data_IF_187320242919
#
_entry.id   IF_187320242919
#
_cell.length_a   1.000
_cell.length_b   1.000
_cell.length_c   1.000
_cell.angle_alpha   90.00
_cell.angle_beta   90.00
_cell.angle_gamma   90.00
#
_symmetry.space_group_name_H-M   'P 1'
#
loop_
_entity.id
_entity.type
_entity.pdbx_description
1 polymer ?
#
# COMPACT_ATOMS: atom_id res chain seq x y z
N UNK A 1 -57.09 50.11 -0.30
CA UNK A 1 -57.42 48.30 -0.01
C UNK A 1 -55.82 48.11 -0.43
N UNK A 2 -54.91 47.54 0.53
CA UNK A 2 -53.30 47.88 0.08
C UNK A 2 -53.14 46.04 0.37
N UNK A 3 -52.20 45.91 -0.63
CA UNK A 3 -51.73 44.51 -0.77
C UNK A 3 -50.20 44.40 0.04
N UNK A 4 -50.28 43.69 0.92
CA UNK A 4 -48.85 43.62 1.43
C UNK A 4 -47.87 41.88 0.52
N UNK A 5 -47.04 42.74 0.25
CA UNK A 5 -46.36 41.60 -0.93
C UNK A 5 -45.23 41.26 0.43
N UNK A 6 -44.98 39.80 1.09
CA UNK A 6 -44.17 39.16 1.61
C UNK A 6 -42.93 38.90 0.90
N UNK A 7 -42.13 39.53 0.87
CA UNK A 7 -40.87 38.58 0.33
C UNK A 7 -40.12 37.66 0.95
N UNK A 8 -39.96 36.64 1.07
CA UNK A 8 -39.31 35.64 1.27
C UNK A 8 -38.02 35.53 0.88
N UNK A 9 -37.48 36.19 2.08
CA UNK A 9 -35.52 35.62 1.98
C UNK A 9 -35.14 34.16 2.33
N UNK A 10 -35.47 33.71 1.47
CA UNK A 10 -34.14 32.33 0.89
C UNK A 10 -32.78 32.50 1.69
N UNK A 11 -32.83 32.47 2.77
CA UNK A 11 -31.31 32.03 3.54
C UNK A 11 -30.99 30.56 2.68
N UNK A 12 -30.10 30.57 1.68
CA UNK A 12 -29.03 29.65 1.04
C UNK A 12 -28.04 29.23 2.54
N UNK A 13 -28.36 28.30 2.84
CA UNK A 13 -27.05 28.23 3.88
C UNK A 13 -26.31 27.03 2.91
N UNK A 14 -25.90 27.75 2.29
CA UNK A 14 -24.42 27.17 1.64
C UNK A 14 -23.71 25.79 2.64
N UNK A 15 -23.21 24.50 2.37
CA UNK A 15 -22.63 23.39 3.38
C UNK A 15 -21.61 24.01 2.44
N UNK A 16 -20.94 24.92 2.97
CA UNK A 16 -19.03 24.46 2.74
C UNK A 16 -18.76 22.86 3.23
N UNK A 17 -19.28 22.26 2.76
CA UNK A 17 -18.11 20.88 2.97
C UNK A 17 -16.07 21.70 2.84
N UNK A 18 -15.85 21.47 4.09
CA UNK A 18 -14.35 21.54 4.12
C UNK A 18 -14.07 20.69 4.01
N UNK A 19 -13.53 20.83 2.73
CA UNK A 19 -12.82 20.13 1.98
C UNK A 19 -11.34 19.77 2.63
N UNK A 20 -11.18 18.82 3.34
CA UNK A 20 -9.96 18.54 4.02
C UNK A 20 -8.71 18.71 3.47
N UNK A 21 -8.19 19.99 3.34
CA UNK A 21 -6.88 20.10 2.91
C UNK A 21 -5.67 19.99 3.32
N UNK A 22 -5.31 18.53 3.38
CA UNK A 22 -3.63 18.26 3.73
C UNK A 22 -3.28 18.15 2.24
N UNK A 23 -2.66 19.34 2.24
CA UNK A 23 -1.69 19.57 0.64
C UNK A 23 -1.43 18.36 -0.22
N UNK A 24 -2.20 18.52 -1.20
CA UNK A 24 -1.60 17.35 -1.77
C UNK A 24 -0.39 17.76 -2.48
N UNK A 25 0.15 16.67 -2.20
CA UNK A 25 1.72 16.54 -2.85
C UNK A 25 1.70 17.25 -3.92
N UNK A 26 2.16 17.80 -3.96
CA UNK A 26 1.83 19.20 -5.66
C UNK A 26 2.27 18.49 -6.78
N UNK A 27 2.76 18.59 -8.31
CA UNK A 27 2.97 17.97 -8.79
C UNK A 27 4.33 17.44 -9.12
N UNK A 28 4.56 15.79 -9.39
CA UNK A 28 5.94 15.45 -9.49
C UNK A 28 6.71 16.93 -9.87
N UNK A 29 7.93 17.03 -8.83
CA UNK A 29 9.11 18.22 -9.65
C UNK A 29 9.93 17.08 -10.30
N UNK A 30 10.00 17.33 -11.46
CA UNK A 30 11.54 16.54 -12.13
C UNK A 30 12.75 16.97 -12.00
N UNK A 31 12.67 18.39 -11.48
CA UNK A 31 13.73 19.12 -11.20
C UNK A 31 15.01 18.17 -10.77
N UNK A 32 14.66 17.56 -9.52
CA UNK A 32 15.52 16.92 -8.91
C UNK A 32 16.18 15.64 -9.53
N UNK A 33 15.94 14.82 -10.29
CA UNK A 33 15.94 13.52 -11.47
C UNK A 33 17.39 13.49 -11.71
N UNK A 34 18.13 13.23 -10.90
CA UNK A 34 19.68 12.83 -11.85
C UNK A 34 19.67 11.69 -12.60
N UNK A 35 18.99 10.99 -13.77
CA UNK A 35 18.68 9.19 -13.73
C UNK A 35 20.28 9.57 -14.83
N UNK A 36 21.22 9.58 -14.44
CA UNK A 36 22.56 9.59 -14.84
C UNK A 36 22.67 7.91 -14.06
N UNK A 37 23.17 7.30 -15.68
CA UNK A 37 23.39 5.90 -15.29
C UNK A 37 24.92 6.17 -14.33
N UNK A 38 24.81 5.14 -13.63
CA UNK A 38 26.21 4.51 -12.74
C UNK A 38 27.35 4.91 -13.51
N UNK A 39 28.33 5.34 -13.07
CA UNK A 39 29.67 5.68 -13.71
C UNK A 39 30.16 3.96 -14.42
N UNK A 40 30.84 3.00 -14.89
CA UNK A 40 31.66 2.47 -15.32
C UNK A 40 32.25 1.79 -14.16
N UNK A 41 32.94 2.63 -13.57
CA UNK A 41 33.68 2.33 -12.13
C UNK A 41 32.86 2.47 -11.18
N UNK A 42 31.61 2.50 -10.70
CA UNK A 42 30.90 2.24 -10.13
C UNK A 42 30.56 3.15 -8.82
N UNK A 43 29.81 3.19 -8.04
CA UNK A 43 29.16 4.14 -7.12
C UNK A 43 29.92 3.69 -5.96
N UNK A 44 30.32 4.61 -4.82
CA UNK A 44 30.22 4.34 -3.28
C UNK A 44 29.75 5.40 -2.59
N UNK A 45 29.04 4.64 -1.68
CA UNK A 45 27.78 5.88 -0.67
C UNK A 45 28.72 5.56 0.59
N UNK A 46 29.37 6.74 1.46
CA UNK A 46 29.81 6.91 2.53
C UNK A 46 28.49 7.05 3.61
N UNK A 47 27.86 6.07 4.21
CA UNK A 47 26.69 6.27 5.39
C UNK A 47 27.41 6.04 6.94
N UNK A 48 27.19 7.73 7.22
CA UNK A 48 27.50 7.79 8.80
C UNK A 48 26.82 6.84 9.60
N UNK A 49 25.44 6.75 9.43
CA UNK A 49 24.95 5.24 10.21
C UNK A 49 23.93 4.47 8.82
N UNK A 50 23.76 3.41 8.98
CA UNK A 50 23.31 2.32 7.79
C UNK A 50 22.29 1.66 8.89
N UNK A 51 20.91 1.57 8.56
CA UNK A 51 19.98 0.42 9.47
C UNK A 51 20.32 -0.28 8.84
N UNK A 52 20.48 -1.59 10.05
CA UNK A 52 20.01 -2.59 9.15
C UNK A 52 19.03 -3.53 10.31
N UNK A 53 17.80 -3.53 8.91
CA UNK A 53 16.99 -4.53 9.65
C UNK A 53 16.95 -5.80 10.09
N UNK A 54 18.08 -6.35 10.09
CA UNK A 54 18.86 -7.94 11.00
C UNK A 54 18.76 -7.72 11.68
N UNK A 55 19.73 -6.76 12.82
CA UNK A 55 19.87 -6.52 14.07
C UNK A 55 18.49 -5.58 14.18
N UNK A 56 17.87 -4.80 13.71
CA UNK A 56 17.56 -3.58 14.36
C UNK A 56 18.12 -2.22 14.63
N UNK A 57 19.53 -2.34 14.10
CA UNK A 57 20.32 -0.97 14.66
C UNK A 57 21.04 -0.39 13.56
N UNK A 58 21.62 0.92 13.94
CA UNK A 58 22.09 1.42 13.15
C UNK A 58 23.79 0.94 12.64
N UNK A 59 23.97 0.40 11.81
CA UNK A 59 25.62 0.39 11.64
C UNK A 59 26.34 1.83 11.56
N UNK A 60 27.53 2.37 12.08
CA UNK A 60 28.04 3.58 11.88
C UNK A 60 29.30 3.07 10.90
N UNK A 61 29.87 4.28 10.35
CA UNK A 61 31.12 4.51 9.13
C UNK A 61 30.99 3.56 8.32
N UNK A 62 29.91 3.07 7.17
CA UNK A 62 29.69 2.00 6.44
C UNK A 62 30.37 2.50 5.21
N UNK A 63 30.54 1.84 4.50
CA UNK A 63 30.84 1.87 2.35
C UNK A 63 30.11 0.80 1.92
N UNK A 64 29.10 1.38 1.04
CA UNK A 64 28.48 0.89 0.42
C UNK A 64 28.93 0.76 -1.23
N UNK A 65 29.47 -0.11 -1.80
CA UNK A 65 30.18 0.01 -3.21
C UNK A 65 28.77 -0.76 -3.89
N UNK A 66 28.17 0.24 -5.25
CA UNK A 66 27.88 -0.18 -6.24
C UNK A 66 27.94 -0.55 -7.54
N UNK A 67 27.96 -1.60 -8.12
CA UNK A 67 28.26 -2.01 -9.42
C UNK A 67 26.94 -2.39 -10.29
N UNK A 68 26.60 -1.68 -11.80
CA UNK A 68 25.24 -1.10 -12.16
C UNK A 68 24.51 -0.96 -11.32
N UNK A 69 23.76 -1.93 -11.08
CA UNK A 69 22.17 -1.66 -10.69
C UNK A 69 22.10 -2.76 -9.01
N UNK A 70 23.30 -3.38 -8.67
CA UNK A 70 23.60 -3.65 -7.49
C UNK A 70 24.50 -3.93 -6.62
N UNK A 71 24.37 -3.65 -5.19
CA UNK A 71 25.29 -4.10 -4.13
C UNK A 71 26.60 -4.74 -4.28
N UNK A 72 27.76 -4.20 -4.69
CA UNK A 72 29.05 -4.97 -5.00
C UNK A 72 29.45 -5.55 -3.72
N UNK A 73 30.05 -4.79 -2.49
CA UNK A 73 29.83 -4.92 -1.23
C UNK A 73 29.43 -4.04 -0.10
N UNK A 74 29.36 -3.98 1.04
CA UNK A 74 29.53 -3.16 2.19
C UNK A 74 30.09 -3.83 3.61
N UNK A 75 29.96 -2.40 4.26
CA UNK A 75 30.75 -2.88 5.39
C UNK A 75 31.44 -1.38 6.09
N UNK A 76 32.20 -1.77 7.07
CA UNK A 76 32.71 -0.58 7.76
C UNK A 76 33.80 -0.24 6.66
N UNK A 77 33.83 1.26 6.81
CA UNK A 77 34.73 1.99 6.17
C UNK A 77 36.34 1.60 6.11
N UNK A 78 36.41 0.99 7.07
CA UNK A 78 37.80 0.48 7.34
C UNK A 78 38.49 -0.53 6.74
N UNK A 79 37.27 -1.59 6.25
CA UNK A 79 37.42 -2.74 5.67
C UNK A 79 36.92 -2.65 4.20
N UNK A 80 35.80 -2.02 3.76
CA UNK A 80 35.84 -1.57 2.40
C UNK A 80 36.43 -0.63 1.40
N UNK A 81 37.02 -1.24 0.75
CA UNK A 81 38.05 0.41 0.33
C UNK A 81 37.37 0.37 -0.99
N UNK A 82 37.22 2.03 -1.41
CA UNK A 82 36.27 2.88 -2.56
C UNK A 82 37.61 3.08 -3.50
N UNK A 83 36.97 1.78 -4.42
CA UNK A 83 37.98 1.85 -5.87
C UNK A 83 38.19 3.43 -6.78
N UNK A 84 39.15 3.61 -7.04
CA UNK A 84 39.98 4.54 -7.70
C UNK A 84 39.07 4.97 -9.11
N UNK A 85 38.63 5.90 -8.94
CA UNK A 85 37.77 6.24 -10.06
C UNK A 85 36.06 6.49 -9.95
N UNK A 86 35.68 5.53 -8.55
CA UNK A 86 34.49 5.48 -8.33
C UNK A 86 33.78 6.82 -8.06
N UNK A 87 32.50 7.02 -8.18
CA UNK A 87 31.82 8.17 -7.95
C UNK A 87 31.20 8.49 -6.14
N UNK A 88 32.05 9.35 -5.59
CA UNK A 88 32.02 8.97 -4.08
C UNK A 88 30.45 10.30 -3.80
N UNK A 89 29.46 9.28 -3.03
CA UNK A 89 28.01 9.76 -2.44
C UNK A 89 28.62 9.88 -1.20
N UNK A 90 28.50 11.15 -0.67
CA UNK A 90 28.69 11.39 0.83
C UNK A 90 27.94 11.96 1.48
N UNK A 91 27.03 10.55 2.64
CA UNK A 91 26.50 10.82 2.99
C UNK A 91 26.41 10.15 4.96
N UNK A 92 27.89 10.54 5.12
CA UNK A 92 28.74 10.79 6.09
C UNK A 92 27.66 11.36 7.28
N UNK A 93 27.19 12.33 6.99
CA UNK A 93 25.82 12.84 8.04
C UNK A 93 24.75 12.18 8.46
N UNK A 94 24.20 11.59 7.72
CA UNK A 94 23.27 11.18 7.44
C UNK A 94 22.81 9.27 8.04
N UNK A 95 21.47 8.94 7.70
CA UNK A 95 21.07 7.92 7.74
C UNK A 95 20.32 7.24 6.77
N UNK A 96 21.57 6.09 6.35
CA UNK A 96 20.48 5.59 5.42
C UNK A 96 19.94 4.08 5.49
N UNK A 97 18.96 3.97 4.53
CA UNK A 97 18.15 2.57 4.92
C UNK A 97 17.93 2.22 3.68
N UNK A 98 17.68 0.69 3.81
CA UNK A 98 17.31 0.23 2.59
C UNK A 98 15.80 0.71 1.61
N UNK A 99 15.85 0.80 0.16
CA UNK A 99 14.83 1.19 0.15
C UNK A 99 13.38 1.18 0.80
N UNK A 100 12.30 2.13 0.78
CA UNK A 100 11.25 1.82 1.56
C UNK A 100 10.47 0.60 0.60
N UNK A 101 9.53 -0.19 0.69
CA UNK A 101 8.60 -1.13 0.38
C UNK A 101 6.77 -0.42 0.80
N UNK A 102 6.50 -0.29 -0.16
CA UNK A 102 4.83 -0.01 0.34
C UNK A 102 4.16 -1.25 -0.37
N UNK A 103 3.93 -1.93 0.48
CA UNK A 103 3.04 -3.28 -0.22
C UNK A 103 1.28 -3.06 -0.60
N UNK A 104 1.18 -1.98 -0.58
CA UNK A 104 -0.41 -1.46 -0.68
C UNK A 104 -0.51 -0.09 -0.67
N UNK A 105 -0.85 -0.01 -2.38
CA UNK A 105 -1.25 1.21 -3.15
C UNK A 105 -2.09 1.00 -4.06
N UNK A 106 -2.75 1.98 -4.81
CA UNK A 106 -3.81 2.40 -5.83
C UNK A 106 -3.10 2.98 -6.88
N UNK A 107 -2.38 2.70 -7.63
CA UNK A 107 -1.78 3.78 -8.59
C UNK A 107 -2.76 4.30 -9.60
N UNK A 108 -3.90 3.50 -9.60
CA UNK A 108 -4.97 3.73 -10.90
C UNK A 108 -6.39 3.43 -10.10
N UNK A 109 -7.29 4.12 -9.57
CA UNK A 109 -8.37 4.31 -9.26
C UNK A 109 -9.38 5.31 -9.73
N UNK A 110 -8.74 6.30 -10.53
CA UNK A 110 -10.13 6.97 -11.42
C UNK A 110 -10.21 6.17 -12.72
N UNK A 111 -11.74 5.79 -12.54
CA UNK A 111 -12.85 5.15 -13.58
C UNK A 111 -13.19 5.34 -14.79
N UNK A 112 -12.41 6.88 -14.80
CA UNK A 112 -13.18 7.64 -15.90
C UNK A 112 -12.84 8.00 -16.76
N UNK A 113 -11.44 7.74 -17.00
CA UNK A 113 -9.91 7.40 -17.81
C UNK A 113 -9.46 6.45 -18.78
N UNK A 114 -9.21 6.81 -20.11
CA UNK A 114 -8.49 5.89 -20.84
C UNK A 114 -6.92 5.19 -20.38
N UNK A 115 -6.90 3.75 -20.59
CA UNK A 115 -5.72 3.24 -20.08
C UNK A 115 -4.61 4.19 -20.35
N UNK A 116 -4.41 5.02 -21.44
CA UNK A 116 -2.91 5.72 -21.81
C UNK A 116 -3.17 6.69 -20.71
N UNK A 117 -4.55 7.56 -20.47
CA UNK A 117 -4.70 8.12 -19.12
C UNK A 117 -4.20 7.83 -17.71
N UNK A 118 -4.79 6.79 -17.82
CA UNK A 118 -4.47 5.90 -16.56
C UNK A 118 -3.31 5.85 -16.33
N UNK A 119 -2.34 5.19 -16.90
CA UNK A 119 -0.90 4.88 -16.80
C UNK A 119 -0.30 5.92 -17.11
N UNK A 120 -0.52 7.37 -17.28
CA UNK A 120 0.02 8.40 -17.28
C UNK A 120 -0.09 9.15 -15.79
N UNK A 121 -1.06 8.66 -15.38
CA UNK A 121 -1.81 9.15 -13.87
C UNK A 121 -1.13 8.72 -12.64
N UNK A 122 -1.20 6.74 -13.40
CA UNK A 122 -0.34 6.10 -12.39
C UNK A 122 0.93 6.29 -11.95
N UNK A 123 1.78 6.58 -13.71
CA UNK A 123 3.94 6.70 -13.32
C UNK A 123 3.61 7.81 -12.34
N UNK A 124 2.46 9.24 -12.57
CA UNK A 124 2.92 10.57 -11.67
C UNK A 124 2.95 9.99 -10.08
N UNK A 125 1.95 9.13 -9.87
CA UNK A 125 1.85 8.72 -8.32
C UNK A 125 2.93 7.87 -8.19
N UNK A 126 3.18 6.89 -9.31
CA UNK A 126 4.66 6.54 -8.89
C UNK A 126 6.06 7.53 -8.16
N UNK A 127 5.85 8.56 -9.36
CA UNK A 127 6.91 9.07 -9.17
C UNK A 127 7.24 10.02 -8.11
N UNK A 128 6.06 9.85 -7.18
CA UNK A 128 5.99 10.67 -5.95
C UNK A 128 6.22 9.73 -4.98
N UNK A 129 5.56 8.70 -4.90
CA UNK A 129 6.14 7.72 -3.89
C UNK A 129 7.60 7.04 -3.79
N UNK A 130 8.41 7.09 -5.06
CA UNK A 130 9.23 7.13 -5.26
C UNK A 130 10.29 8.07 -4.43
N UNK A 131 10.32 9.39 -4.62
CA UNK A 131 10.64 10.63 -4.61
C UNK A 131 10.63 10.66 -2.88
N UNK A 132 9.54 9.83 -2.38
CA UNK A 132 8.99 9.68 -0.98
C UNK A 132 9.88 8.74 0.02
N UNK A 133 11.14 7.90 -0.66
CA UNK A 133 11.72 7.39 -0.41
C UNK A 133 10.81 5.70 -0.73
N UNK A 134 9.98 5.65 -1.23
CA UNK A 134 9.39 3.96 -1.86
C UNK A 134 10.04 3.84 -2.96
N UNK A 135 10.85 3.07 -2.78
CA UNK A 135 11.59 2.25 -3.95
C UNK A 135 10.78 0.76 -4.68
N UNK A 136 10.44 0.73 -4.08
CA UNK A 136 9.47 -0.90 -4.60
C UNK A 136 7.30 -0.71 -4.16
N UNK A 137 6.97 -0.76 -5.07
CA UNK A 137 5.48 -0.65 -4.84
C UNK A 137 4.95 -2.09 -4.76
N UNK A 138 3.88 -2.39 -3.98
CA UNK A 138 2.81 -2.89 -4.49
C UNK A 138 1.25 -2.44 -4.95
N UNK A 139 1.11 -2.56 -6.19
CA UNK A 139 -0.02 -1.93 -6.70
C UNK A 139 -1.47 -3.13 -5.89
N UNK A 140 -1.98 -2.79 -5.32
CA UNK A 140 -3.11 -3.72 -5.06
C UNK A 140 -4.24 -3.95 -5.33
N UNK A 141 -4.32 -3.21 -6.97
CA UNK A 141 -5.41 -3.46 -8.14
C UNK A 141 -5.82 -1.73 -8.48
N UNK A 142 -6.52 -2.04 -9.98
CA UNK A 142 -6.94 -0.58 -10.25
C UNK A 142 -8.31 -1.13 -10.60
N UNK A 143 -9.49 -0.19 -10.78
CA UNK A 143 -10.72 -0.57 -10.57
C UNK A 143 -11.20 -1.22 -12.02
N UNK A 144 -10.28 -1.43 -13.00
CA UNK A 144 -10.92 -0.98 -14.59
C UNK A 144 -10.16 -1.60 -15.51
N UNK A 145 -8.45 -1.61 -15.02
CA UNK A 145 -7.61 -1.87 -15.98
C UNK A 145 -6.74 -2.22 -15.90
N UNK A 146 -5.47 -2.79 -17.07
CA UNK A 146 -3.92 -3.39 -16.93
C UNK A 146 -3.22 -2.50 -16.70
N UNK A 147 -3.59 -1.43 -17.17
CA UNK A 147 -2.75 -0.18 -16.88
C UNK A 147 -1.74 -0.26 -16.25
N UNK A 148 -1.63 -0.90 -14.82
CA UNK A 148 -0.62 -0.98 -13.83
C UNK A 148 -0.07 -2.14 -14.27
N UNK A 149 -0.10 -2.88 -15.40
CA UNK A 149 0.90 -4.05 -15.82
C UNK A 149 2.04 -3.52 -17.00
N UNK A 150 0.75 -2.35 -17.83
CA UNK A 150 2.11 -2.23 -18.80
C UNK A 150 2.82 -0.60 -18.34
N UNK A 151 2.31 -0.16 -17.21
CA UNK A 151 3.35 0.65 -16.28
C UNK A 151 4.31 0.32 -15.82
N UNK A 152 4.27 -1.01 -14.71
CA UNK A 152 4.98 -1.86 -14.68
C UNK A 152 6.24 -2.21 -15.46
N UNK A 153 5.85 -2.81 -16.70
CA UNK A 153 6.43 -3.39 -17.89
C UNK A 153 7.32 -2.12 -18.53
N UNK A 154 6.54 -1.03 -18.72
CA UNK A 154 7.48 0.23 -19.24
C UNK A 154 8.57 0.45 -18.53
N UNK A 155 8.53 0.92 -17.22
CA UNK A 155 9.58 0.76 -15.93
C UNK A 155 10.56 -0.14 -15.99
N UNK A 156 9.97 -1.69 -15.95
CA UNK A 156 11.03 -2.56 -15.91
C UNK A 156 11.68 -2.17 -17.38
N UNK A 157 11.86 -1.86 -18.29
CA UNK A 157 12.03 -1.75 -20.15
C UNK A 157 12.92 -0.59 -19.62
N UNK A 158 13.03 -0.11 -19.56
CA UNK A 158 13.47 1.45 -18.91
C UNK A 158 12.58 3.00 -19.65
N UNK A 159 11.39 2.31 -20.17
CA UNK A 159 11.14 3.55 -20.99
C UNK A 159 10.38 5.03 -20.38
N UNK A 160 10.51 4.42 -19.06
CA UNK A 160 9.79 5.95 -18.12
C UNK A 160 10.57 5.23 -16.93
N UNK A 161 10.90 6.31 -15.84
CA UNK A 161 11.59 5.90 -14.96
C UNK A 161 10.33 5.40 -13.54
N UNK A 162 10.57 4.93 -12.23
CA UNK A 162 9.79 4.72 -11.48
C UNK A 162 10.05 3.16 -10.47
N UNK A 163 9.33 3.01 -9.38
CA UNK A 163 10.04 2.12 -8.70
C UNK A 163 9.70 0.83 -8.97
N UNK A 164 10.33 0.28 -8.26
CA UNK A 164 9.76 -1.54 -8.79
C UNK A 164 8.22 -2.07 -8.74
N UNK A 165 7.76 -1.99 -9.19
CA UNK A 165 6.00 -2.85 -8.98
C UNK A 165 6.06 -4.03 -8.87
N UNK A 166 5.30 -4.35 -8.17
CA UNK A 166 4.16 -5.85 -8.40
C UNK A 166 2.80 -5.52 -8.61
N UNK A 167 1.77 -5.95 -9.29
CA UNK A 167 0.59 -5.46 -10.03
C UNK A 167 -0.20 -6.37 -9.39
N UNK A 168 -1.72 -6.08 -9.08
CA UNK A 168 -2.50 -7.06 -9.00
C UNK A 168 -3.42 -7.02 -10.21
N UNK A 169 -3.61 -5.78 -11.28
CA UNK A 169 -4.76 -5.86 -11.85
C UNK A 169 -6.09 -5.00 -11.11
N UNK A 170 -6.97 -5.86 -12.27
CA UNK A 170 -8.48 -5.74 -12.05
C UNK A 170 -8.78 -6.62 -10.62
N UNK A 171 -9.09 -6.30 -9.27
CA UNK A 171 -10.06 -6.74 -8.44
C UNK A 171 -10.72 -8.24 -8.43
N UNK A 172 -10.80 -8.62 -7.97
CA UNK A 172 -12.15 -9.87 -8.24
C UNK A 172 -13.30 -9.90 -7.14
N UNK A 173 -14.22 -9.26 -7.49
CA UNK A 173 -15.56 -8.57 -7.04
C UNK A 173 -16.57 -9.66 -6.63
N UNK A 174 -17.73 -10.04 -6.05
CA UNK A 174 -19.25 -10.60 -6.54
C UNK A 174 -19.68 -9.85 -7.83
N UNK A 175 -20.47 -10.20 -8.22
CA UNK A 175 -21.42 -9.63 -9.35
C UNK A 175 -22.29 -9.11 -8.21
N UNK A 176 -22.46 -8.02 -8.92
CA UNK A 176 -23.28 -7.27 -8.01
C UNK A 176 -23.20 -6.14 -6.99
N UNK A 177 -21.90 -6.79 -6.82
CA UNK A 177 -21.06 -5.73 -5.92
C UNK A 177 -21.46 -4.11 -5.84
N UNK A 178 -21.75 -3.46 -4.57
CA UNK A 178 -22.07 -1.71 -4.85
C UNK A 178 -20.60 -1.22 -4.90
N UNK A 179 -20.00 -1.68 -5.17
CA UNK A 179 -17.97 -0.87 -5.30
C UNK A 179 -17.91 0.35 -6.35
N UNK A 180 -18.65 -0.28 -7.47
CA UNK A 180 -18.76 0.29 -8.91
C UNK A 180 -20.45 0.59 -9.16
N UNK A 181 -20.36 1.82 -9.41
CA UNK A 181 -21.76 2.74 -9.62
C UNK A 181 -22.40 2.04 -11.19
N UNK A 182 -23.56 1.25 -10.71
CA UNK A 182 -24.17 0.47 -11.77
C UNK A 182 -24.07 1.50 -13.26
N UNK A 183 -23.61 0.34 -13.97
CA UNK A 183 -23.54 1.47 -15.64
C UNK A 183 -24.17 2.66 -15.56
N UNK A 184 -25.50 2.38 -15.74
CA UNK A 184 -26.37 3.02 -16.02
C UNK A 184 -26.28 5.00 -15.17
N UNK A 185 -25.74 5.13 -14.45
CA UNK A 185 -25.85 6.35 -13.02
C UNK A 185 -25.37 7.62 -14.22
N UNK A 186 -23.98 7.12 -14.53
CA UNK A 186 -22.85 8.23 -14.16
C UNK A 186 -22.10 8.29 -15.21
N UNK A 187 -22.09 7.51 -16.84
CA UNK A 187 -21.31 7.69 -17.73
C UNK A 187 -21.85 9.04 -19.15
N UNK A 188 -21.79 10.28 -19.07
CA UNK A 188 -22.33 11.16 -19.90
C UNK A 188 -20.95 10.30 -21.41
N UNK A 189 -21.66 10.63 -22.67
CA UNK A 189 -20.83 9.81 -23.61
C UNK A 189 -20.26 8.95 -24.01
N UNK A 190 -21.12 7.61 -24.03
CA UNK A 190 -21.33 7.03 -25.34
C UNK A 190 -19.77 6.05 -24.53
N UNK A 191 -18.86 6.02 -23.95
CA UNK A 191 -17.52 6.12 -23.34
C UNK A 191 -17.61 4.30 -23.00
N UNK A 192 -19.20 3.84 -22.42
CA UNK A 192 -19.36 2.51 -22.21
C UNK A 192 -19.46 1.21 -22.36
N UNK A 193 -18.77 1.02 -23.92
CA UNK A 193 -18.63 -0.20 -24.38
C UNK A 193 -17.33 -1.18 -24.22
N UNK A 194 -16.41 -0.52 -23.71
CA UNK A 194 -15.26 -0.77 -23.80
C UNK A 194 -15.33 -1.54 -22.04
N UNK A 195 -15.35 -1.01 -21.34
CA UNK A 195 -14.90 -0.51 -19.66
C UNK A 195 -16.35 -1.72 -19.09
N UNK A 196 -17.90 -2.04 -20.01
CA UNK A 196 -18.36 -2.73 -19.12
C UNK A 196 -17.92 -4.41 -19.56
N UNK A 197 -17.26 -4.80 -20.38
CA UNK A 197 -16.80 -6.09 -20.52
C UNK A 197 -15.51 -6.41 -19.26
N UNK A 198 -14.82 -5.31 -18.95
CA UNK A 198 -14.03 -5.33 -17.69
C UNK A 198 -14.60 -5.70 -16.44
N UNK A 199 -15.77 -5.02 -16.06
CA UNK A 199 -16.44 -5.19 -14.91
C UNK A 199 -17.29 -6.39 -15.06
N UNK A 200 -17.16 -6.96 -16.28
CA UNK A 200 -18.40 -8.48 -16.19
C UNK A 200 -16.56 -9.47 -15.96
N UNK A 201 -15.65 -9.57 -16.28
CA UNK A 201 -14.68 -10.60 -15.87
C UNK A 201 -13.66 -10.71 -15.07
N UNK A 202 -14.60 -9.02 -14.01
CA UNK A 202 -13.80 -9.46 -12.67
C UNK A 202 -15.13 -10.23 -11.57
N UNK A 203 -15.71 -9.68 -11.79
CA UNK A 203 -17.29 -10.00 -11.07
C UNK A 203 -17.89 -11.66 -10.98
N UNK A 204 -17.75 -12.57 -9.87
CA UNK A 204 -17.78 -13.79 -9.97
C UNK A 204 -18.88 -14.17 -9.71
N UNK A 205 -19.70 -15.16 -9.36
CA UNK A 205 -20.71 -15.42 -8.43
C UNK A 205 -21.04 -17.36 -8.46
N UNK A 206 -19.88 -17.92 -9.04
CA UNK A 206 -19.95 -19.33 -8.50
C UNK A 206 -17.67 -19.66 -8.62
N UNK A 207 -17.46 -20.47 -8.16
CA UNK A 207 -15.85 -20.91 -7.59
C UNK A 207 -15.33 -21.29 -9.37
N UNK A 208 -16.30 -21.47 -10.54
CA UNK A 208 -16.17 -21.70 -11.63
C UNK A 208 -15.57 -20.21 -12.11
N UNK A 209 -16.63 -19.11 -11.86
CA UNK A 209 -16.26 -18.08 -12.65
C UNK A 209 -14.91 -17.38 -11.92
N UNK A 210 -14.89 -17.85 -10.66
CA UNK A 210 -13.60 -17.19 -9.81
C UNK A 210 -12.33 -17.90 -10.48
N UNK A 211 -12.50 -19.08 -10.50
CA UNK A 211 -11.31 -19.82 -11.04
C UNK A 211 -10.68 -19.24 -12.81
N UNK A 212 -11.79 -18.61 -12.74
CA UNK A 212 -11.65 -18.37 -14.89
C UNK A 212 -11.15 -16.49 -14.50
N UNK A 213 -11.60 -15.79 -13.66
CA UNK A 213 -11.28 -14.44 -13.35
C UNK A 213 -9.60 -14.84 -12.93
N UNK A 214 -9.23 -15.47 -12.21
CA UNK A 214 -7.75 -15.56 -11.82
C UNK A 214 -7.30 -16.22 -13.11
N UNK A 215 -7.29 -16.74 -14.36
CA UNK A 215 -6.64 -17.66 -14.83
C UNK A 215 -6.54 -16.21 -16.23
N UNK A 216 -7.62 -15.79 -16.04
CA UNK A 216 -7.53 -14.06 -16.92
C UNK A 216 -6.29 -13.14 -16.27
N UNK A 217 -6.17 -13.11 -15.32
CA UNK A 217 -5.29 -12.01 -14.32
C UNK A 217 -4.03 -12.12 -14.69
N UNK A 218 -4.10 -13.49 -14.76
CA UNK A 218 -2.54 -14.21 -14.69
C UNK A 218 -2.15 -14.48 -16.13
N UNK A 219 -2.81 -14.29 -17.14
CA UNK A 219 -2.69 -14.17 -18.60
C UNK A 219 -2.33 -13.07 -19.55
N UNK A 220 -2.61 -11.74 -18.00
CA UNK A 220 -2.15 -10.49 -18.58
C UNK A 220 -1.14 -10.51 -17.21
N UNK A 221 -0.57 -10.84 -16.64
CA UNK A 221 0.79 -10.96 -16.51
C UNK A 221 0.70 -10.34 -14.92
N UNK A 222 -0.19 -10.39 -14.12
CA UNK A 222 -0.07 -9.45 -13.10
C UNK A 222 0.49 -10.69 -12.07
N UNK A 223 1.23 -10.15 -10.76
CA UNK A 223 1.93 -10.39 -10.09
C UNK A 223 1.18 -11.32 -9.06
N UNK A 224 -0.06 -10.73 -8.50
CA UNK A 224 -0.70 -11.13 -7.35
C UNK A 224 -2.07 -10.78 -7.85
N UNK A 225 -3.14 -11.92 -7.38
CA UNK A 225 -4.38 -11.40 -7.33
C UNK A 225 -4.66 -10.31 -6.08
N UNK A 226 -5.73 -9.96 -6.61
CA UNK A 226 -6.83 -9.12 -5.18
C UNK A 226 -8.42 -9.22 -5.10
N UNK A 227 -8.50 -9.36 -3.86
CA UNK A 227 -9.90 -9.75 -3.58
C UNK A 227 -10.68 -8.83 -2.56
N UNK A 228 -11.99 -8.33 -2.95
CA UNK A 228 -12.74 -8.07 -2.38
C UNK A 228 -13.89 -8.32 -1.27
N UNK A 229 -13.54 -8.86 -0.56
CA UNK A 229 -14.18 -9.53 0.74
C UNK A 229 -15.53 -8.84 1.64
N UNK A 230 -15.02 -7.61 2.15
CA UNK A 230 -16.03 -7.04 2.72
C UNK A 230 -16.45 -5.88 1.93
N UNK A 231 -17.87 -5.86 1.83
CA UNK A 231 -18.89 -4.65 0.77
C UNK A 231 -18.69 -3.55 1.76
N UNK A 232 -17.70 -2.74 1.10
CA UNK A 232 -18.11 -1.20 1.72
C UNK A 232 -18.57 -0.64 2.71
N UNK A 233 -17.19 -0.62 3.62
CA UNK A 233 -17.18 -0.18 4.40
C UNK A 233 -16.20 1.71 3.79
N UNK A 234 -16.25 1.42 2.74
CA UNK A 234 -15.82 2.89 2.38
C UNK A 234 -17.08 4.21 1.54
N UNK A 235 -17.84 3.15 1.70
CA UNK A 235 -19.49 3.65 1.18
C UNK A 235 -20.07 4.68 2.64
N UNK A 236 -19.45 4.56 3.70
CA UNK A 236 -19.60 4.99 4.95
C UNK A 236 -20.17 4.23 6.05
N UNK A 237 -19.52 3.27 6.81
CA UNK A 237 -20.03 2.24 7.57
C UNK A 237 -20.73 2.82 8.61
N UNK A 238 -21.81 3.79 8.29
CA UNK A 238 -22.22 5.30 9.82
C UNK A 238 -23.92 4.61 9.26
N UNK A 239 -24.86 4.22 10.29
CA UNK A 239 -25.84 4.45 9.66
C UNK A 239 -26.47 5.49 8.88
N UNK A 240 -26.51 5.11 7.62
CA UNK A 240 -27.61 6.16 6.39
C UNK A 240 -26.76 5.66 4.81
N UNK A 241 -25.84 5.80 5.04
CA UNK A 241 -24.72 5.69 4.35
C UNK A 241 -24.18 4.32 3.64
N UNK A 242 -24.74 3.04 3.71
CA UNK A 242 -24.71 1.81 2.59
C UNK A 242 -24.00 1.85 3.01
N UNK A 243 -23.29 0.57 3.45
CA UNK A 243 -22.17 -0.12 3.79
C UNK A 243 -21.88 -0.59 5.02
N UNK A 244 -20.99 -1.94 5.83
CA UNK A 244 -21.20 -2.20 7.17
C UNK A 244 -22.09 -1.54 8.07
N UNK A 245 -23.10 -2.12 8.74
CA UNK A 245 -23.34 -1.41 9.72
C UNK A 245 -23.34 -2.19 10.55
N UNK A 246 -23.75 -1.12 11.61
CA UNK A 246 -22.39 -1.94 13.28
C UNK A 246 -24.25 -2.17 14.21
N UNK A 247 -24.40 -2.91 14.65
CA UNK A 247 -25.65 -3.17 15.91
C UNK A 247 -25.19 -1.81 16.93
N UNK A 248 -26.30 -2.04 17.49
CA UNK A 248 -25.78 -0.88 18.81
C UNK A 248 -24.98 -1.28 19.91
N UNK A 249 -24.63 -2.41 20.34
CA UNK A 249 -23.69 -3.03 20.73
C UNK A 249 -22.16 -2.86 20.09
N UNK A 250 -22.00 -2.43 18.69
CA UNK A 250 -20.99 -2.24 18.34
C UNK A 250 -20.08 -3.52 17.63
N UNK A 251 -20.94 -4.44 17.20
CA UNK A 251 -20.89 -5.88 16.25
C UNK A 251 -20.97 -5.16 14.93
N UNK A 252 -20.10 -5.63 14.32
CA UNK A 252 -20.08 -5.65 12.62
C UNK A 252 -21.27 -6.00 11.84
N UNK A 253 -22.22 -5.86 11.29
CA UNK A 253 -22.88 -6.81 10.42
C UNK A 253 -22.34 -6.32 9.35
N UNK A 254 -21.74 -7.44 8.71
CA UNK A 254 -20.96 -8.12 7.35
C UNK A 254 -21.44 -8.97 7.12
N UNK A 255 -22.19 -8.86 5.51
CA UNK A 255 -22.45 -9.86 5.02
C UNK A 255 -21.33 -10.25 3.82
N UNK A 256 -20.43 -11.62 3.52
CA UNK A 256 -19.42 -11.48 3.13
C UNK A 256 -19.62 -11.65 1.80
N UNK A 257 -19.02 -10.72 0.66
CA UNK A 257 -18.59 -10.86 -0.60
C UNK A 257 -18.83 -11.68 -1.24
N UNK A 258 -17.80 -12.57 -0.94
CA UNK A 258 -17.41 -13.84 -1.61
C UNK A 258 -18.13 -15.03 -0.91
N UNK A 259 -18.47 -16.21 -1.45
CA UNK A 259 -18.81 -17.54 -0.46
C UNK A 259 -17.48 -17.85 -0.12
N UNK A 260 -17.19 -18.66 0.55
CA UNK A 260 -16.03 -19.50 1.04
C UNK A 260 -15.98 -20.56 -0.12
N UNK A 261 -16.64 -21.27 -0.70
CA UNK A 261 -16.50 -21.89 -1.96
C UNK A 261 -15.60 -20.92 -2.72
N UNK A 262 -15.78 -19.43 -3.43
CA UNK A 262 -15.64 -18.91 -4.37
C UNK A 262 -14.27 -18.51 -3.61
N UNK A 263 -14.04 -18.44 -2.61
CA UNK A 263 -12.35 -17.87 -1.97
C UNK A 263 -11.31 -18.94 -2.48
N UNK A 264 -11.50 -19.92 -2.02
CA UNK A 264 -10.86 -21.42 -2.27
C UNK A 264 -10.41 -21.79 -3.54
N UNK A 265 -11.43 -21.10 -4.79
CA UNK A 265 -11.50 -21.70 -5.53
C UNK A 265 -10.49 -20.51 -6.05
N UNK A 266 -10.43 -19.75 -5.86
CA UNK A 266 -9.28 -18.37 -6.26
C UNK A 266 -8.43 -18.23 -5.27
N UNK A 267 -7.69 -18.34 -4.48
CA UNK A 267 -7.05 -19.22 -3.97
C UNK A 267 -5.96 -20.39 -4.39
N UNK A 268 -6.60 -21.10 -4.48
CA UNK A 268 -6.11 -22.50 -5.33
C UNK A 268 -5.98 -22.54 -6.73
N UNK A 269 -6.48 -21.47 -7.35
CA UNK A 269 -6.36 -21.45 -8.81
C UNK A 269 -5.04 -20.11 -9.22
N UNK A 270 -4.90 -19.80 -7.92
CA UNK A 270 -3.86 -18.10 -7.94
C UNK A 270 -2.69 -19.34 -7.57
N UNK A 271 -2.47 -19.90 -6.27
CA UNK A 271 -1.35 -20.79 -6.09
C UNK A 271 -1.01 -21.97 -7.04
N UNK A 272 -1.54 -22.19 -7.93
CA UNK A 272 -1.23 -23.25 -9.05
C UNK A 272 -0.31 -22.45 -9.79
N UNK A 273 -0.69 -21.25 -10.16
CA UNK A 273 -0.14 -20.25 -10.75
C UNK A 273 0.77 -19.41 -10.33
N UNK A 274 1.89 -19.71 -9.32
CA UNK A 274 2.38 -19.28 -8.53
C UNK A 274 1.98 -17.93 -8.00
N UNK A 275 1.02 -17.42 -8.13
CA UNK A 275 0.49 -16.16 -7.53
C UNK A 275 -0.43 -16.21 -6.14
N UNK A 276 0.00 -15.06 -5.26
CA UNK A 276 -0.13 -14.76 -4.10
C UNK A 276 -1.77 -14.14 -4.10
N UNK A 277 -2.83 -14.29 -3.29
CA UNK A 277 -3.67 -13.49 -2.62
C UNK A 277 -3.57 -12.64 -2.08
N UNK A 278 -3.79 -11.10 -2.04
CA UNK A 278 -4.17 -10.35 -0.86
C UNK A 278 -6.29 -10.07 -0.79
N UNK A 279 -6.30 -10.27 0.32
CA UNK A 279 -7.83 -9.56 0.68
C UNK A 279 -7.68 -8.50 1.27
N UNK A 280 -9.00 -7.31 1.09
CA UNK A 280 -9.44 -6.47 1.37
C UNK A 280 -10.40 -7.14 2.16
N UNK A 281 -10.49 -7.03 3.88
CA UNK A 281 -11.71 -7.67 4.73
C UNK A 281 -11.29 -6.94 6.04
N UNK A 282 -12.26 -6.16 6.46
CA UNK A 282 -12.29 -4.89 7.37
C UNK A 282 -12.73 -6.22 8.95
N UNK A 283 -13.22 -7.55 8.84
CA UNK A 283 -13.63 -8.15 9.83
C UNK A 283 -15.08 -8.96 9.29
N UNK A 284 -15.74 -9.43 10.37
CA UNK A 284 -16.32 -10.52 10.15
C UNK A 284 -16.60 -11.82 9.57
N UNK A 285 -17.82 -12.01 8.69
CA UNK A 285 -17.59 -13.50 7.99
C UNK A 285 -16.93 -13.24 6.54
N UNK A 286 -16.51 -12.16 5.95
CA UNK A 286 -15.95 -12.01 5.19
C UNK A 286 -14.54 -12.70 5.28
N UNK A 287 -13.76 -11.65 6.59
CA UNK A 287 -12.58 -12.25 6.78
C UNK A 287 -12.07 -13.71 7.15
N UNK A 288 -12.79 -13.94 8.26
CA UNK A 288 -12.99 -15.29 8.13
C UNK A 288 -13.02 -16.16 6.93
N UNK A 289 -13.76 -16.08 5.70
CA UNK A 289 -13.79 -16.71 4.53
C UNK A 289 -12.43 -16.59 4.11
N UNK A 290 -11.76 -15.34 3.77
CA UNK A 290 -10.07 -14.77 3.64
C UNK A 290 -9.21 -15.93 4.19
N UNK A 291 -10.00 -16.27 5.34
CA UNK A 291 -7.99 -16.86 6.37
C UNK A 291 -8.47 -18.17 6.27
N UNK A 292 -9.92 -18.63 6.03
CA UNK A 292 -10.36 -20.67 6.06
C UNK A 292 -9.84 -20.59 4.54
N UNK A 293 -9.92 -20.06 3.67
CA UNK A 293 -9.72 -20.04 2.31
C UNK A 293 -8.30 -19.93 1.88
N UNK A 294 -7.47 -19.64 2.71
CA UNK A 294 -5.72 -19.60 3.08
C UNK A 294 -5.29 -18.35 2.27
N UNK A 295 -5.37 -17.37 2.12
CA UNK A 295 -5.38 -16.09 1.50
C UNK A 295 -3.68 -16.13 2.03
N UNK A 296 -3.03 -15.19 1.91
CA UNK A 296 -0.95 -14.67 1.47
C UNK A 296 -0.90 -13.26 2.30
N UNK A 297 -2.37 -12.23 2.34
CA UNK A 297 -2.59 -11.21 2.84
C UNK A 297 -3.69 -10.63 3.38
N UNK A 298 -4.18 -10.42 4.23
CA UNK A 298 -5.46 -10.49 4.56
C UNK A 298 -4.98 -8.48 5.18
N UNK A 299 -5.52 -8.04 4.56
CA UNK A 299 -5.83 -6.51 4.74
C UNK A 299 -6.84 -5.79 5.23
N UNK A 300 -6.07 -4.73 6.09
CA UNK A 300 -7.50 -4.02 6.67
C UNK A 300 -7.56 -4.18 8.05
N UNK A 301 -8.19 -5.46 8.48
CA UNK A 301 -8.43 -6.15 9.68
C UNK A 301 -8.72 -5.03 10.94
N UNK A 302 -9.67 -4.60 11.07
CA UNK A 302 -9.69 -3.77 12.09
C UNK A 302 -10.88 -4.01 13.08
N UNK A 303 -11.66 -4.96 12.77
CA UNK A 303 -12.70 -6.18 13.67
C UNK A 303 -12.26 -7.80 13.37
N UNK A 304 -13.03 -8.58 14.65
CA UNK A 304 -12.35 -9.98 14.07
C UNK A 304 -13.42 -10.69 13.76
N UNK A 305 -13.19 -11.93 13.32
CA UNK A 305 -14.38 -12.85 12.47
C UNK A 305 -15.64 -12.79 12.98
N UNK A 306 -15.62 -12.21 14.33
CA UNK A 306 -16.99 -12.58 15.06
C UNK A 306 -17.68 -11.41 14.77
N UNK A 307 -17.53 -10.54 13.99
CA UNK A 307 -17.74 -8.84 14.01
C UNK A 307 -17.01 -8.00 15.30
N UNK A 308 -17.03 -8.35 16.61
CA UNK A 308 -16.64 -7.91 17.70
C UNK A 308 -15.52 -6.75 17.76
N UNK A 309 -15.53 -5.54 18.25
CA UNK A 309 -15.29 -4.57 18.67
C UNK A 309 -13.86 -4.94 18.72
N UNK A 310 -12.68 -5.04 17.98
CA UNK A 310 -11.67 -5.41 17.90
C UNK A 310 -11.15 -6.91 17.65
N UNK A 311 -9.76 -7.63 17.48
CA UNK A 311 -9.77 -8.55 17.09
C UNK A 311 -9.39 -9.77 18.26
N UNK A 312 -10.66 -10.87 18.29
CA UNK A 312 -11.06 -11.51 19.18
C UNK A 312 -9.69 -13.11 19.45
N UNK A 313 -9.95 -13.85 19.70
CA UNK A 313 -9.41 -15.01 19.96
C UNK A 313 -9.72 -15.88 18.88
N UNK A 314 -10.05 -16.38 18.24
CA UNK A 314 -10.49 -16.54 17.08
C UNK A 314 -10.25 -16.17 15.67
N UNK A 315 -10.06 -15.34 15.77
CA UNK A 315 -9.20 -14.24 14.38
C UNK A 315 -7.66 -14.59 14.90
N UNK A 316 -7.15 -14.16 15.91
CA UNK A 316 -5.88 -14.51 16.28
C UNK A 316 -5.72 -16.11 16.12
N UNK A 317 -6.09 -16.86 16.22
CA UNK A 317 -5.85 -18.69 15.74
C UNK A 317 -6.00 -18.59 14.56
N UNK A 318 -7.12 -17.76 13.24
CA UNK A 318 -7.25 -18.09 12.45
C UNK A 318 -5.74 -17.30 12.01
N UNK A 319 -5.44 -15.91 11.91
CA UNK A 319 -4.12 -15.25 11.33
C UNK A 319 -2.68 -16.44 11.81
N UNK A 320 -2.43 -16.89 12.71
CA UNK A 320 -1.26 -17.61 13.62
C UNK A 320 -1.50 -19.15 12.96
N UNK A 321 -2.47 -19.87 11.99
CA UNK A 321 -2.51 -20.66 11.09
C UNK A 321 -1.66 -20.30 10.17
N UNK A 322 -0.60 -21.25 9.87
CA UNK A 322 0.62 -21.05 8.95
C UNK A 322 0.36 -21.11 7.99
N UNK A 323 0.71 -20.49 6.63
CA UNK A 323 0.31 -20.53 5.21
C UNK A 323 0.60 -22.12 4.69
N UNK A 324 0.40 -22.54 3.25
CA UNK A 324 0.47 -23.69 3.10
C UNK A 324 1.74 -23.86 2.82
N UNK A 325 2.41 -22.53 2.43
CA UNK A 325 4.42 -23.16 2.93
C UNK A 325 5.03 -23.19 3.78
N UNK A 326 4.24 -23.43 4.84
CA UNK A 326 4.61 -23.81 6.04
C UNK A 326 5.04 -22.00 7.05
N UNK A 327 5.12 -20.82 6.30
CA UNK A 327 5.47 -19.75 6.56
C UNK A 327 4.43 -19.17 7.36
N UNK A 328 4.75 -17.98 8.70
CA UNK A 328 4.02 -17.21 9.42
C UNK A 328 3.17 -16.51 8.20
N UNK A 329 1.50 -16.25 8.07
CA UNK A 329 1.14 -15.67 7.71
C UNK A 329 1.60 -13.38 8.19
N UNK A 330 2.10 -13.12 6.63
CA UNK A 330 1.76 -11.29 7.30
C UNK A 330 0.78 -10.53 7.39
N UNK A 331 0.30 -10.33 8.08
CA UNK A 331 -1.19 -9.16 8.04
C UNK A 331 -0.91 -7.49 7.82
N UNK A 332 -1.48 -7.14 7.26
CA UNK A 332 -1.31 -5.25 7.11
C UNK A 332 -2.68 -4.47 7.17
N UNK A 333 -2.48 -3.66 8.29
CA UNK A 333 -3.50 -2.35 8.35
C UNK A 333 -2.73 -1.26 7.15
N UNK A 334 -4.03 -0.92 7.21
CA UNK A 334 -3.62 0.98 6.50
C UNK A 334 -4.24 1.62 7.00
N UNK A 335 -3.68 3.03 7.05
CA UNK A 335 -4.31 4.31 7.94
C UNK A 335 -4.37 5.46 7.23
N UNK A 336 -3.89 5.13 5.76
CA UNK A 336 -4.49 6.41 4.97
C UNK A 336 -5.84 6.98 4.68
N UNK A 337 -6.74 6.26 5.09
CA UNK A 337 -8.29 6.71 5.04
C UNK A 337 -8.70 7.21 6.47
N UNK A 338 -7.81 6.59 7.17
CA UNK A 338 -8.43 6.79 8.43
C UNK A 338 -7.60 7.42 9.92
N UNK A 339 -7.08 8.07 8.94
CA UNK A 339 -5.94 9.30 9.76
C UNK A 339 -6.58 11.21 9.48
N UNK A 340 -6.31 11.82 10.17
CA UNK A 340 -6.60 13.45 10.02
C UNK A 340 -7.96 13.68 10.63
N UNK A 341 -8.86 14.79 9.78
CA UNK A 341 -10.18 14.76 10.61
C UNK A 341 -11.10 13.94 10.25
N UNK A 342 -10.97 12.66 10.02
CA UNK A 342 -11.79 11.31 9.76
C UNK A 342 -11.92 10.88 11.42
N UNK A 343 -10.56 11.05 12.27
CA UNK A 343 -10.88 10.79 13.41
C UNK A 343 -12.00 11.34 14.26
N UNK A 344 -12.12 13.06 14.07
CA UNK A 344 -13.32 13.33 14.60
C UNK A 344 -14.76 13.30 14.40
N UNK A 345 -14.40 13.89 12.99
CA UNK A 345 -15.80 13.73 12.19
C UNK A 345 -16.47 11.84 12.77
N UNK A 346 -15.55 10.80 12.75
CA UNK A 346 -16.00 9.69 12.65
C UNK A 346 -16.54 9.84 14.39
N UNK A 347 -15.79 9.62 15.27
CA UNK A 347 -16.17 10.37 16.62
C UNK A 347 -17.48 10.97 16.92
N UNK A 348 -17.68 11.84 15.63
CA UNK A 348 -18.97 12.76 16.00
C UNK A 348 -19.64 12.42 15.19
N UNK A 349 -19.80 11.29 13.85
CA UNK A 349 -21.13 10.95 13.57
C UNK A 349 -21.25 9.57 13.96
N UNK A 350 -20.38 9.04 14.71
CA UNK A 350 -20.99 7.73 15.85
C UNK A 350 -21.91 8.02 16.97
N UNK A 351 -21.88 9.33 17.27
CA UNK A 351 -22.39 9.47 18.67
C UNK A 351 -21.55 9.19 19.89
N UNK A 352 -19.99 8.80 19.31
CA UNK A 352 -19.60 8.64 20.80
C UNK A 352 -19.31 7.06 20.64
N UNK A 353 -19.75 6.41 19.64
CA UNK A 353 -19.29 4.87 19.87
C UNK A 353 -17.67 4.82 19.37
N UNK A 354 -17.30 3.87 19.15
CA UNK A 354 -15.54 2.95 18.80
C UNK A 354 -15.57 3.49 17.47
N UNK A 355 -14.85 4.61 16.90
CA UNK A 355 -14.75 4.66 15.05
C UNK A 355 -13.47 3.87 14.85
N UNK A 356 -13.96 3.78 13.22
CA UNK A 356 -12.96 3.45 12.50
C UNK A 356 -11.53 3.06 13.08
N UNK A 357 -11.16 4.32 13.29
CA UNK A 357 -9.61 4.40 13.57
C UNK A 357 -9.26 3.99 15.08
N UNK A 358 -9.96 4.20 16.28
CA UNK A 358 -10.15 3.32 17.31
C UNK A 358 -10.25 2.08 17.31
N UNK A 359 -11.20 1.48 16.45
CA UNK A 359 -11.06 0.01 16.32
C UNK A 359 -9.37 -0.79 15.46
N UNK A 360 -9.35 0.27 14.80
CA UNK A 360 -7.70 0.24 14.28
C UNK A 360 -6.93 0.25 15.09
N UNK A 361 -6.71 1.22 16.20
CA UNK A 361 -5.77 1.19 16.76
C UNK A 361 -5.67 -0.18 17.97
N UNK A 362 -6.87 -0.30 18.38
CA UNK A 362 -7.25 -1.65 19.09
C UNK A 362 -6.74 -3.06 18.19
N UNK A 363 -6.61 -3.09 17.27
CA UNK A 363 -6.73 -4.08 16.77
C UNK A 363 -4.92 -4.17 16.24
N UNK A 364 -4.49 -3.14 16.36
CA UNK A 364 -2.83 -3.05 15.99
C UNK A 364 -2.02 -2.98 17.00
N UNK A 365 -2.37 -3.08 18.12
CA UNK A 365 -2.02 -3.75 19.64
C UNK A 365 -2.22 -4.84 19.78
N UNK A 366 -3.03 -5.46 19.12
CA UNK A 366 -3.54 -6.82 19.82
C UNK A 366 -2.76 -7.19 18.78
N UNK A 367 -2.48 -7.33 17.42
CA UNK A 367 -1.67 -7.62 16.44
C UNK A 367 0.06 -7.70 17.03
N UNK A 368 0.53 -6.85 17.74
CA UNK A 368 1.71 -5.88 17.62
C UNK A 368 1.63 -7.42 18.96
N UNK A 369 1.15 -7.23 20.22
CA UNK A 369 1.14 -7.92 20.84
C UNK A 369 0.87 -9.44 21.16
N UNK A 370 0.70 -10.02 20.04
CA UNK A 370 0.22 -11.53 19.50
C UNK A 370 1.49 -12.18 19.15
N UNK A 371 2.34 -10.91 18.59
CA UNK A 371 3.32 -10.95 17.61
C UNK A 371 3.12 -11.94 16.29
N UNK A 372 2.53 -10.70 15.78
CA UNK A 372 2.14 -11.19 14.39
C UNK A 372 2.78 -10.55 13.58
N UNK A 373 3.50 -10.85 12.04
CA UNK A 373 3.97 -9.97 11.78
C UNK A 373 3.53 -9.02 10.34
N UNK A 374 3.37 -7.69 10.87
CA UNK A 374 2.94 -6.84 10.43
C UNK A 374 3.39 -6.16 9.21
N UNK A 375 3.04 -5.72 7.85
CA UNK A 375 4.00 -5.04 6.84
C UNK A 375 3.25 -3.63 6.49
N UNK A 376 4.10 -3.12 5.78
CA UNK A 376 3.71 -2.09 5.88
C UNK A 376 2.82 -1.68 4.47
N UNK A 377 1.71 -1.06 4.39
CA UNK A 377 0.75 -0.80 3.14
C UNK A 377 -0.27 0.64 3.43
N UNK A 378 0.16 1.55 2.62
CA UNK A 378 -0.45 2.91 2.98
C UNK A 378 -1.94 2.83 2.79
N UNK A 379 -2.12 2.01 1.56
CA UNK A 379 -3.55 1.69 0.89
C UNK A 379 -3.98 3.48 0.22
N UNK A 380 -2.54 4.06 -0.33
CA UNK A 380 -2.77 5.78 -0.71
C UNK A 380 -3.34 4.90 -2.21
N UNK A 381 -4.44 6.22 -2.62
CA UNK A 381 -4.92 6.22 -4.28
C UNK A 381 -4.91 7.83 -4.38
N UNK A 382 -6.35 8.17 -5.12
CA UNK A 382 -5.75 9.59 -5.89
C UNK A 382 -5.25 10.99 -4.69
N UNK A 383 -5.49 10.71 -3.71
CA UNK A 383 -4.56 10.85 -2.54
C UNK A 383 -3.84 10.35 -1.82
N UNK A 384 -2.46 10.68 -1.21
CA UNK A 384 -1.58 10.04 -0.44
C UNK A 384 -0.79 9.92 -0.74
N UNK A 385 -0.60 9.89 -2.33
CA UNK A 385 0.63 9.29 -2.77
C UNK A 385 1.72 10.41 -2.36
N UNK A 386 3.35 10.00 -2.07
CA UNK A 386 4.30 11.00 -1.58
C UNK A 386 3.82 11.26 0.15
N UNK A 387 3.39 10.68 0.65
CA UNK A 387 2.51 11.26 2.19
C UNK A 387 3.01 9.88 3.02
N UNK A 388 2.93 8.81 2.35
CA UNK A 388 2.81 7.50 3.24
C UNK A 388 3.43 7.62 4.62
N UNK A 389 4.83 7.76 4.57
CA UNK A 389 5.37 7.58 5.71
C UNK A 389 4.98 8.38 7.18
N UNK A 390 4.11 9.28 7.15
CA UNK A 390 3.46 9.14 8.08
C UNK A 390 3.01 8.32 9.41
N UNK A 391 2.54 7.43 8.49
CA UNK A 391 2.00 6.34 8.99
C UNK A 391 2.63 5.64 10.13
N UNK A 392 4.09 5.50 9.92
CA UNK A 392 5.30 5.30 10.73
C UNK A 392 5.20 5.64 12.15
N UNK A 393 4.80 7.01 12.53
CA UNK A 393 4.67 7.71 13.64
C UNK A 393 3.59 7.28 14.34
N UNK A 394 2.48 6.48 13.64
CA UNK A 394 1.04 5.79 14.42
C UNK A 394 1.76 4.31 15.11
N UNK A 395 2.54 4.12 14.26
CA UNK A 395 2.59 2.42 14.23
C UNK A 395 3.93 2.54 15.47
N UNK A 396 4.62 3.20 15.68
CA UNK A 396 5.40 3.71 17.37
C UNK A 396 4.27 4.13 17.75
N UNK A 397 3.44 4.97 17.96
CA UNK A 397 2.27 5.45 18.53
C UNK A 397 1.31 4.40 19.55
N UNK A 398 1.50 3.87 18.54
CA UNK A 398 0.46 2.37 19.34
C UNK A 398 1.33 1.23 19.63
N UNK A 399 2.77 1.29 19.74
CA UNK A 399 3.52 0.26 20.37
C UNK A 399 4.50 -0.17 20.13
N UNK A 400 4.96 -0.35 18.70
CA UNK A 400 5.94 -0.58 18.23
C UNK A 400 7.73 0.41 18.47
N UNK A 401 7.99 -0.25 18.21
CA UNK A 401 10.11 0.19 18.30
C UNK A 401 10.00 0.97 16.85
N UNK A 402 10.75 2.08 16.96
CA UNK A 402 11.17 2.59 15.50
C UNK A 402 11.69 1.18 14.32
N UNK A 403 12.65 0.23 15.61
CA UNK A 403 13.32 -0.43 14.44
C UNK A 403 12.10 -1.51 13.63
N UNK A 404 11.28 -1.85 14.74
CA UNK A 404 10.16 -2.50 14.05
C UNK A 404 9.00 -2.04 12.95
N UNK A 405 8.88 -0.75 13.51
CA UNK A 405 8.32 0.45 12.28
C UNK A 405 9.20 0.13 10.77
N UNK A 406 10.03 0.43 10.93
CA UNK A 406 11.02 0.54 9.88
C UNK A 406 10.97 -1.22 8.89
N UNK A 407 11.64 -2.21 10.11
CA UNK A 407 10.87 -3.84 9.29
C UNK A 407 9.92 -3.84 8.55
N UNK A 408 8.69 -2.76 9.51
CA UNK A 408 7.54 -2.98 8.15
C UNK A 408 7.37 -3.03 6.63
N UNK A 409 8.60 -1.92 6.35
CA UNK A 409 8.43 -1.26 5.34
C UNK A 409 9.82 -1.68 4.49
N UNK A 410 11.05 -2.56 5.29
CA UNK A 410 12.04 -2.82 4.36
C UNK A 410 11.97 -4.62 4.47
N UNK A 411 12.83 -5.09 5.69
CA UNK A 411 13.04 -6.83 5.41
C UNK A 411 11.57 -7.65 5.71
N UNK A 412 10.46 -7.25 5.97
CA UNK A 412 9.61 -7.79 6.44
C UNK A 412 8.78 -7.11 5.30
N UNK A 413 8.40 -6.43 4.78
CA UNK A 413 7.58 -6.03 3.25
C UNK A 413 8.29 -7.12 1.99
N UNK A 414 9.73 -6.55 2.20
CA UNK A 414 10.50 -7.55 1.62
C UNK A 414 10.04 -9.44 1.32
N UNK A 415 10.07 -10.02 2.15
CA UNK A 415 9.94 -11.11 2.43
C UNK A 415 8.31 -11.65 2.15
N UNK A 416 7.54 -10.86 1.85
CA UNK A 416 6.10 -11.56 1.66
C UNK A 416 5.98 -11.56 0.15
N UNK A 417 6.81 -10.08 -0.76
CA UNK A 417 6.51 -9.89 -2.26
C UNK A 417 6.99 -10.97 -3.00
N UNK A 418 6.05 -11.26 -3.93
CA UNK A 418 6.39 -13.04 -4.86
C UNK A 418 7.56 -12.32 -5.96
N UNK A 419 7.70 -13.70 -6.25
CA UNK A 419 8.59 -14.59 -7.27
C UNK A 419 9.83 -14.04 -6.38
N UNK A 420 10.99 -13.40 -6.75
CA UNK A 420 12.29 -13.35 -6.66
C UNK A 420 12.63 -12.00 -5.91
N UNK A 421 11.53 -11.04 -5.92
CA UNK A 421 11.79 -9.76 -5.92
C UNK A 421 12.38 -9.38 -4.34
N UNK A 422 11.43 -10.46 -2.98
CA UNK A 422 11.74 -10.27 -2.15
C UNK A 422 13.31 -10.48 -1.77
N UNK A 423 13.75 -11.13 -2.52
CA UNK A 423 15.11 -12.19 -2.01
C UNK A 423 16.14 -10.47 -2.95
N UNK A 424 15.48 -9.94 -3.08
CA UNK A 424 16.95 -8.25 -3.95
C UNK A 424 16.31 -7.07 -3.53
N UNK A 425 15.76 -6.59 -2.56
CA UNK A 425 15.28 -5.73 -1.87
C UNK A 425 15.26 -5.79 -0.52
N UNK A 426 14.96 -4.95 0.22
CA UNK A 426 14.62 -4.43 1.73
C UNK A 426 15.73 -4.69 2.66
N UNK A 427 17.07 -4.86 2.20
CA UNK A 427 17.95 -4.99 3.13
C UNK A 427 19.21 -4.53 2.23
N UNK A 428 20.08 -4.00 2.56
CA UNK A 428 21.33 -3.62 2.23
C UNK A 428 22.71 -4.42 2.24
N UNK A 429 22.48 -5.27 1.25
CA UNK A 429 23.71 -6.24 1.15
C UNK A 429 23.94 -6.89 -0.23
N UNK A 430 25.02 -7.32 -0.26
CA UNK A 430 25.95 -7.65 -1.48
C UNK A 430 25.15 -8.68 -2.05
N UNK A 431 24.99 -8.37 -3.77
CA UNK A 431 24.29 -9.07 -4.50
C UNK A 431 22.54 -8.30 -4.93
N UNK A 432 22.11 -7.68 -3.88
CA UNK A 432 20.89 -7.18 -3.87
C UNK A 432 20.79 -5.78 -4.90
N UNK A 433 19.65 -5.19 -5.02
CA UNK A 433 19.67 -4.09 -5.70
C UNK A 433 20.08 -3.20 -4.82
N UNK A 434 20.85 -1.65 -5.53
CA UNK A 434 20.90 -1.17 -5.00
C UNK A 434 20.13 -0.24 -4.92
N UNK A 435 18.91 -0.14 -4.01
CA UNK A 435 18.26 0.89 -3.47
C UNK A 435 18.18 1.50 -2.01
N UNK A 436 18.08 2.25 -2.09
CA UNK A 436 18.77 2.87 -0.75
C UNK A 436 18.09 4.63 -0.93
N UNK A 437 17.76 4.82 0.92
CA UNK A 437 17.44 6.23 1.06
C UNK A 437 17.95 6.75 1.71
N UNK A 438 17.85 7.81 2.25
CA UNK A 438 18.76 8.49 3.74
C UNK A 438 17.99 9.88 3.94
N UNK A 439 18.11 9.76 4.99
CA UNK A 439 16.95 10.79 5.99
C UNK A 439 18.32 11.93 6.73
N UNK A 440 18.15 13.43 7.06
CA UNK A 440 19.39 13.72 7.45
C UNK A 440 19.26 13.00 9.28
N UNK A 441 18.41 12.92 10.25
CA UNK A 441 18.55 12.74 11.47
C UNK A 441 18.51 10.96 11.52
N UNK A 442 18.07 10.68 12.61
CA UNK A 442 18.21 9.30 13.27
C UNK A 442 16.73 8.95 13.44
N UNK A 443 16.11 7.98 12.30
CA UNK A 443 15.33 6.97 12.41
C UNK A 443 14.73 6.40 13.79
N UNK A 444 15.48 5.80 14.01
CA UNK A 444 15.59 4.87 15.43
C UNK A 444 15.09 6.01 16.88
N UNK A 445 16.01 7.54 16.44
CA UNK A 445 15.23 8.23 17.85
C UNK A 445 14.31 9.17 17.53
N UNK A 446 13.81 9.46 16.09
CA UNK A 446 12.75 9.99 15.71
C UNK A 446 12.10 9.49 14.19
N UNK A 447 11.25 8.32 14.67
CA UNK A 447 10.80 7.86 13.57
C UNK A 447 9.63 8.54 12.51
N UNK A 448 9.55 10.14 12.45
CA UNK A 448 9.13 10.81 11.73
C UNK A 448 9.68 11.32 10.77
N UNK A 449 11.41 10.97 11.20
CA UNK A 449 12.39 11.18 9.82
C UNK A 449 12.42 10.61 8.63
N UNK A 450 11.24 9.52 8.37
CA UNK A 450 11.07 8.87 7.12
C UNK A 450 9.93 9.79 6.23
N UNK A 451 8.89 10.61 7.00
CA UNK A 451 8.74 11.85 6.30
C UNK A 451 9.23 12.91 5.30
N UNK A 452 10.71 13.03 5.67
CA UNK A 452 11.87 13.82 5.19
C UNK A 452 12.71 13.02 4.39
N UNK A 453 12.76 12.18 3.85
CA UNK A 453 13.52 11.49 2.69
C UNK A 453 13.96 12.48 2.16
N UNK A 454 15.49 12.70 1.77
CA UNK A 454 16.17 13.51 1.03
C UNK A 454 17.34 12.99 0.14
N UNK A 455 17.37 11.99 0.01
CA UNK A 455 18.27 11.31 -0.86
C UNK A 455 17.10 10.00 -1.25
N UNK A 456 17.17 9.61 -2.44
CA UNK A 456 16.74 8.42 -2.92
C UNK A 456 17.82 7.96 -4.27
N UNK A 457 17.91 6.49 -4.02
CA UNK A 457 18.72 5.97 -5.11
C UNK A 457 17.81 4.60 -5.59
N UNK A 458 17.47 4.25 -6.94
CA UNK A 458 16.82 3.33 -7.25
C UNK A 458 17.98 2.49 -7.94
N UNK A 459 18.27 0.90 -7.90
CA UNK A 459 19.29 0.33 -8.63
C UNK A 459 20.07 1.47 -9.38
N UNK A 460 21.18 1.79 -8.06
CA UNK A 460 22.33 2.43 -8.63
C UNK A 460 21.95 3.91 -9.41
N UNK A 461 20.83 4.32 -9.44
CA UNK A 461 20.63 5.46 -9.78
C UNK A 461 19.62 6.32 -9.05
N UNK A 462 20.44 7.39 -9.22
CA UNK A 462 19.79 8.61 -7.90
C UNK A 462 19.08 9.25 -8.52
N UNK A 463 17.81 9.22 -8.05
CA UNK A 463 16.57 10.20 -7.91
C UNK A 463 16.33 11.38 -7.23
N UNK A 464 16.62 11.55 -6.14
CA UNK A 464 16.74 12.43 -5.41
C UNK A 464 18.15 12.56 -4.36
N UNK A 465 18.55 14.35 -4.42
CA UNK A 465 19.70 14.00 -3.37
C UNK A 465 19.57 15.61 -2.94
N UNK A 466 18.95 15.75 -1.99
CA UNK A 466 19.39 17.29 -0.92
C UNK A 466 20.35 17.37 0.21
N UNK A 467 20.97 16.30 0.00
CA UNK A 467 22.08 16.02 1.46
C UNK A 467 23.51 16.69 1.24
N UNK A 468 23.63 17.49 0.37
CA UNK A 468 24.65 18.44 -0.07
C UNK A 468 25.69 19.34 1.50
#
# INVERSE_FOLDING_TARGET
MLLKTMTALGVLAGVLCAQNTRPEAGPFNASHLDMQPPPAQGVAVRAGRLFDPKSGKNLVNQVILIQGDRIADVGPAERVAIPQGARVIDLSRATVLPGLIDRHVHLIQDAQVNDGRAALTGLNYALKDLSAGFTTLQDMGSAFSYATVELRDAINKGLVPGPRLQVAGPQINPRGANYYPAPSAAMPFGLNTGYNNWQNTGNVNSPWLARAAVRDRSHYGVDWIKIYETEDYEGGGYPGQGGGAFTPDGKMINVPSLTLEENQAIVDEAHRRGLKVACHAYGGEGLRNCLEAGVDLPIHIIVGVTGAAGLDDETIRLLKKPMADGKPRQVQQTLWDLIGDLEERDLKASGGRATRFQLSEKSFKRLVAEGLEEVFGSGAYTVGHGMQAFQFGYFVKWGMTPAQALRMATSNAAEGLNFDLGRQVGIVEKGRFADLVAVAGDPLTDITETERVKFVMKGGVVFRNELK
#
